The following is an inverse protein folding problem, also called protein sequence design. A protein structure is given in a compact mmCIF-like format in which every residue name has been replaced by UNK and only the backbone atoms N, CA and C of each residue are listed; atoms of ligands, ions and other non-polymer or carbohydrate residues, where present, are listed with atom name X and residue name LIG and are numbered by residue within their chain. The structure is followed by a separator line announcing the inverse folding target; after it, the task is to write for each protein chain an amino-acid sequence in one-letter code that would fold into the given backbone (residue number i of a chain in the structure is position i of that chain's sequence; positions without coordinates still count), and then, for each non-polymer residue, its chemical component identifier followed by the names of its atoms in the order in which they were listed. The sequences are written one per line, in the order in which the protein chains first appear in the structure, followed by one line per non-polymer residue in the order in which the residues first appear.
data_IF_505845740561
#
_entry.id   IF_505845740561
#
_cell.length_a   1.000
_cell.length_b   1.000
_cell.length_c   1.000
_cell.angle_alpha   90.00
_cell.angle_beta   90.00
_cell.angle_gamma   90.00
#
_symmetry.space_group_name_H-M   'P 1'
#
loop_
_entity.id
_entity.type
_entity.pdbx_description
1 polymer ?
#
# COMPACT_ATOMS: atom_id res chain seq x y z
N UNK A 1 -20.92 15.10 11.23
CA UNK A 1 -19.71 15.35 11.64
C UNK A 1 -19.34 14.09 12.95
N UNK A 2 -18.30 13.18 11.94
CA UNK A 2 -17.34 11.74 13.02
C UNK A 2 -15.80 12.51 12.62
N UNK A 3 -15.22 12.92 13.28
CA UNK A 3 -13.94 12.93 13.33
C UNK A 3 -12.95 11.88 13.01
N UNK A 4 -12.82 11.86 11.35
CA UNK A 4 -12.10 10.92 11.03
C UNK A 4 -10.94 9.85 12.34
N UNK A 5 -11.88 8.81 12.38
CA UNK A 5 -10.59 7.88 13.54
C UNK A 5 -9.99 6.98 12.67
N UNK A 6 -8.48 7.64 12.50
CA UNK A 6 -7.83 6.37 11.75
C UNK A 6 -7.49 5.93 12.98
N UNK A 7 -8.15 4.55 13.14
CA UNK A 7 -8.51 3.10 13.82
C UNK A 7 -6.84 2.80 14.15
N UNK A 8 -6.05 2.99 13.10
CA UNK A 8 -4.27 1.95 13.08
C UNK A 8 -3.77 2.96 13.77
N UNK A 9 -3.75 2.52 15.09
CA UNK A 9 -1.93 3.77 15.56
C UNK A 9 -0.92 2.85 15.56
N UNK A 10 -0.14 3.70 14.20
CA UNK A 10 1.41 2.83 13.97
C UNK A 10 2.23 2.79 15.18
N UNK A 11 2.72 1.12 15.86
CA UNK A 11 3.43 1.12 16.86
C UNK A 11 4.83 2.31 16.81
N UNK A 12 5.66 2.96 17.94
CA UNK A 12 6.64 3.48 17.89
C UNK A 12 7.98 2.87 17.26
N UNK A 13 8.93 3.47 16.45
CA UNK A 13 10.11 3.32 15.84
C UNK A 13 10.83 1.83 16.76
N UNK A 14 10.78 2.35 17.96
CA UNK A 14 11.60 0.95 18.74
C UNK A 14 10.55 0.06 19.20
N UNK A 15 9.56 -0.21 19.10
CA UNK A 15 8.80 -1.78 19.63
C UNK A 15 8.20 -2.06 17.86
N UNK A 16 7.95 -1.58 16.69
CA UNK A 16 8.38 -1.74 15.60
C UNK A 16 9.89 -2.59 15.68
N UNK A 17 11.07 -2.60 15.83
CA UNK A 17 12.16 -2.61 15.48
C UNK A 17 12.48 -3.42 16.35
N UNK A 18 11.98 -3.95 17.66
CA UNK A 18 11.79 -4.99 18.85
C UNK A 18 11.41 -5.96 18.47
N UNK A 19 9.92 -6.01 17.52
CA UNK A 19 9.23 -6.50 17.31
C UNK A 19 9.39 -7.59 16.02
N UNK A 20 10.14 -7.18 14.70
CA UNK A 20 10.82 -7.43 13.82
C UNK A 20 12.17 -8.42 14.38
N UNK A 21 12.72 -8.17 15.14
CA UNK A 21 13.34 -9.36 15.85
C UNK A 21 13.33 -10.04 16.27
N UNK A 22 12.34 -9.95 17.29
CA UNK A 22 11.93 -10.83 17.65
C UNK A 22 10.98 -12.23 17.27
N UNK A 23 11.02 -11.62 16.26
CA UNK A 23 10.03 -12.54 15.46
C UNK A 23 8.25 -12.79 15.91
N UNK A 24 7.92 -11.48 17.10
CA UNK A 24 6.29 -11.69 17.70
C UNK A 24 5.90 -11.49 16.79
N UNK A 25 4.67 -12.09 17.23
CA UNK A 25 3.17 -12.01 16.38
C UNK A 25 2.69 -10.71 16.30
N UNK A 26 2.21 -9.79 15.90
CA UNK A 26 1.09 -8.64 15.91
C UNK A 26 0.58 -8.92 16.80
N UNK A 27 -0.19 -8.19 17.34
CA UNK A 27 -1.26 -7.73 18.33
C UNK A 27 -2.17 -7.11 18.10
N UNK A 28 -1.70 -6.19 17.18
CA UNK A 28 -2.71 -4.81 17.08
C UNK A 28 -2.39 -4.29 15.47
N UNK A 29 -3.86 -3.91 14.69
CA UNK A 29 -3.38 -3.90 13.18
C UNK A 29 -2.59 -2.81 12.60
N UNK A 30 -2.08 -2.07 13.63
CA UNK A 30 -0.62 -1.27 13.23
C UNK A 30 0.75 -2.07 13.07
N UNK A 31 0.39 -2.73 14.07
CA UNK A 31 1.72 -3.79 14.13
C UNK A 31 1.57 -5.15 13.25
N UNK A 32 0.45 -5.53 12.64
CA UNK A 32 0.18 -5.94 11.60
C UNK A 32 0.64 -5.29 10.43
N UNK A 33 0.33 -4.19 9.89
CA UNK A 33 0.53 -3.24 9.22
C UNK A 33 2.55 -3.45 9.03
N UNK A 34 2.90 -3.21 10.10
CA UNK A 34 4.26 -3.48 9.73
C UNK A 34 4.69 -4.88 9.53
N UNK A 35 4.70 -5.82 10.42
CA UNK A 35 5.44 -7.17 9.59
C UNK A 35 4.79 -7.35 8.07
N UNK A 36 3.84 -6.80 8.08
CA UNK A 36 2.96 -6.86 6.31
C UNK A 36 4.52 -6.14 5.36
N UNK A 37 4.23 -5.51 5.75
CA UNK A 37 5.08 -3.74 5.40
C UNK A 37 6.61 -4.84 5.08
N UNK A 38 7.19 -5.51 6.33
CA UNK A 38 8.66 -6.25 6.47
C UNK A 38 8.40 -6.94 5.36
N UNK A 39 7.51 -7.81 5.06
CA UNK A 39 7.59 -9.17 4.65
C UNK A 39 7.23 -8.92 3.12
N UNK A 40 6.69 -8.08 2.61
CA UNK A 40 6.72 -7.53 1.33
C UNK A 40 7.79 -6.55 1.00
N UNK A 41 8.58 -5.97 2.06
CA UNK A 41 9.78 -5.65 1.48
C UNK A 41 10.91 -6.83 1.05
N UNK A 42 10.90 -7.82 1.80
CA UNK A 42 11.60 -9.11 1.65
C UNK A 42 11.39 -9.69 0.50
N UNK A 43 9.93 -9.74 -0.16
CA UNK A 43 9.61 -10.60 -1.66
C UNK A 43 9.87 -9.82 -2.63
N UNK A 44 9.88 -7.85 -2.21
CA UNK A 44 10.48 -7.47 -3.31
C UNK A 44 11.73 -7.39 -3.77
N UNK A 45 12.75 -7.51 -2.62
CA UNK A 45 13.84 -7.92 -2.57
C UNK A 45 14.30 -9.33 -3.30
N UNK A 46 13.89 -10.00 -3.65
CA UNK A 46 13.73 -11.88 -3.80
C UNK A 46 13.43 -11.17 -5.94
N UNK A 47 12.61 -10.21 -6.13
CA UNK A 47 12.00 -10.12 -7.28
C UNK A 47 12.60 -9.18 -7.69
N UNK A 48 14.01 -8.61 -7.57
CA UNK A 48 14.51 -7.35 -8.33
C UNK A 48 14.98 -7.07 -9.34
N UNK A 49 14.90 -8.35 -10.04
CA UNK A 49 15.57 -8.86 -11.76
C UNK A 49 13.96 -8.75 -12.57
N UNK A 50 12.59 -8.93 -12.04
CA UNK A 50 11.50 -9.22 -12.75
C UNK A 50 10.84 -8.10 -13.34
N UNK A 51 10.66 -7.79 -14.51
CA UNK A 51 9.70 -6.17 -14.76
C UNK A 51 8.55 -6.32 -13.91
N UNK A 52 8.02 -5.08 -13.66
CA UNK A 52 7.11 -4.38 -12.50
C UNK A 52 5.96 -4.82 -13.62
N UNK A 53 4.79 -5.32 -12.76
CA UNK A 53 3.93 -5.90 -13.52
C UNK A 53 2.06 -5.40 -12.84
N UNK A 54 1.16 -4.70 -13.21
CA UNK A 54 0.11 -4.46 -12.74
C UNK A 54 -0.63 -5.44 -11.26
N UNK A 55 -0.23 -6.97 -11.73
CA UNK A 55 -0.41 -8.42 -11.21
C UNK A 55 0.76 -7.97 -10.14
N UNK A 56 1.91 -7.86 -10.27
CA UNK A 56 2.82 -7.73 -9.02
C UNK A 56 2.58 -6.69 -8.25
N UNK A 57 2.21 -5.50 -8.86
CA UNK A 57 1.22 -4.45 -7.46
C UNK A 57 0.67 -5.03 -6.84
N UNK A 58 -0.61 -5.54 -7.12
CA UNK A 58 -1.75 -6.05 -6.37
C UNK A 58 -1.22 -7.53 -5.76
N UNK A 59 -0.39 -7.84 -6.07
CA UNK A 59 0.51 -8.76 -5.10
C UNK A 59 1.07 -8.55 -3.98
N UNK A 60 1.66 -7.47 -4.12
CA UNK A 60 1.78 -6.50 -3.07
C UNK A 60 1.37 -6.24 -2.33
N UNK A 61 0.33 -5.18 -2.68
CA UNK A 61 -0.74 -4.81 -2.38
C UNK A 61 -1.61 -5.60 -1.44
N UNK A 62 -1.83 -6.87 -1.73
CA UNK A 62 -2.67 -7.61 -0.93
C UNK A 62 -1.50 -8.19 0.30
N UNK A 63 -0.04 -8.52 -0.09
CA UNK A 63 0.45 -8.38 0.85
C UNK A 63 0.56 -6.94 2.09
N UNK A 64 0.69 -5.86 1.96
CA UNK A 64 0.45 -5.49 2.58
C UNK A 64 -0.66 -4.71 3.37
N UNK A 65 -1.16 -5.15 3.28
CA UNK A 65 -3.07 -4.88 2.91
C UNK A 65 -3.54 -6.11 4.23
N UNK A 66 -2.89 -7.22 3.95
CA UNK A 66 -3.57 -8.64 4.39
C UNK A 66 -3.90 -8.53 6.23
N UNK A 67 -5.42 -8.42 6.49
CA UNK A 67 -6.27 -8.24 7.73
C UNK A 67 -5.92 -6.72 8.38
N UNK A 68 -5.70 -6.02 7.26
CA UNK A 68 -5.63 -4.61 8.00
C UNK A 68 -6.87 -3.58 7.17
N UNK A 69 -7.82 -4.10 6.18
CA UNK A 69 -8.78 -3.24 5.76
C UNK A 69 -9.84 -4.05 6.67
N UNK A 70 -10.85 -3.15 6.24
CA UNK A 70 -12.26 -3.07 7.22
C UNK A 70 -13.03 -4.27 5.96
N UNK A 71 -12.78 -4.07 4.76
CA UNK A 71 -13.28 -5.11 3.48
C UNK A 71 -12.18 -5.67 3.33
N UNK A 72 -12.19 -7.17 4.18
CA UNK A 72 -10.88 -8.18 3.52
C UNK A 72 -10.96 -8.57 1.74
N UNK A 73 -12.25 -8.08 0.93
CA UNK A 73 -12.42 -8.26 -0.56
C UNK A 73 -11.38 -7.08 -1.02
N UNK A 74 -11.32 -6.00 -0.32
CA UNK A 74 -10.35 -4.97 -0.92
C UNK A 74 -8.96 -5.60 -1.20
N UNK A 75 -8.44 -6.49 -0.47
CA UNK A 75 -6.64 -6.94 -0.57
C UNK A 75 -6.89 -7.18 -1.96
N UNK A 76 -5.36 -6.81 -2.59
CA UNK A 76 -5.45 -7.27 -3.92
C UNK A 76 -6.05 -7.19 -4.93
N UNK A 77 -6.95 -5.69 -4.55
CA UNK A 77 -7.54 -5.71 -6.19
C UNK A 77 -7.89 -3.84 -6.04
N UNK A 78 -7.89 -3.22 -7.22
CA UNK A 78 -8.16 -1.64 -7.35
C UNK A 78 -9.31 -2.10 -7.12
N UNK A 79 -10.09 -0.56 -6.58
CA UNK A 79 -11.25 -0.08 -6.17
C UNK A 79 -12.28 -0.47 -7.58
N UNK A 80 -13.19 -0.05 -7.31
CA UNK A 80 -14.53 -0.71 -8.03
C UNK A 80 -15.45 0.66 -7.86
N UNK A 81 -15.08 1.84 -7.17
CA UNK A 81 -16.07 2.68 -7.11
C UNK A 81 -15.61 4.10 -7.08
N UNK A 82 -15.70 5.59 -7.11
CA UNK A 82 -15.10 6.68 -7.14
C UNK A 82 -15.21 7.30 -6.23
N UNK A 83 -15.83 6.81 -4.52
CA UNK A 83 -16.09 7.51 -3.61
C UNK A 83 -15.05 7.92 -2.83
N UNK A 84 -13.98 7.32 -2.79
CA UNK A 84 -12.70 7.78 -2.38
C UNK A 84 -11.93 9.33 -2.57
N UNK A 85 -11.59 9.74 -1.67
CA UNK A 85 -10.78 11.29 -1.87
C UNK A 85 -9.94 11.25 -0.51
N UNK A 86 -9.11 12.62 -0.97
CA UNK A 86 -8.46 12.89 0.14
C UNK A 86 -8.76 14.19 0.61
N UNK A 87 -9.06 14.12 2.32
CA UNK A 87 -9.40 15.29 2.83
C UNK A 87 -8.74 15.19 4.18
N UNK A 88 -8.54 17.29 4.04
CA UNK A 88 -8.01 17.07 5.27
C UNK A 88 -8.44 17.40 6.54
N UNK A 89 -8.00 17.56 7.79
CA UNK A 89 -8.34 17.06 9.12
C UNK A 89 -9.88 18.29 9.54
N UNK A 90 -10.08 18.94 8.35
CA UNK A 90 -11.69 19.66 8.53
C UNK A 90 -12.50 18.82 7.40
N UNK A 91 -12.13 18.21 6.53
CA UNK A 91 -13.10 17.47 5.98
C UNK A 91 -13.42 18.21 4.53
N UNK A 92 -11.95 19.47 4.22
CA UNK A 92 -11.90 19.88 2.92
C UNK A 92 -11.40 19.00 2.07
N UNK A 93 -11.75 18.56 0.58
CA UNK A 93 -11.16 17.64 -0.54
C UNK A 93 -9.65 18.50 -0.85
N UNK A 94 -9.13 17.37 -0.51
CA UNK A 94 -7.67 18.26 -1.03
C UNK A 94 -7.29 18.17 -2.20
N UNK A 95 -7.97 16.66 -3.03
CA UNK A 95 -7.60 15.72 -3.82
C UNK A 95 -9.04 14.91 -4.00
N UNK A 96 -9.27 14.33 -5.45
CA UNK A 96 -10.06 13.64 -5.88
C UNK A 96 -8.73 12.64 -6.97
N UNK A 97 -8.66 11.38 -6.57
CA UNK A 97 -8.28 10.43 -7.17
C UNK A 97 -9.16 10.92 -9.03
N UNK A 98 -8.58 10.22 -9.72
CA UNK A 98 -8.99 9.56 -11.40
C UNK A 98 -10.37 8.20 -11.29
N UNK A 99 -11.17 8.31 -12.35
CA UNK A 99 -12.26 7.46 -11.91
C UNK A 99 -11.57 6.04 -11.93
N UNK A 100 -12.04 5.28 -11.18
CA UNK A 100 -11.75 3.99 -11.12
C UNK A 100 -11.69 3.16 -12.07
N UNK A 101 -12.39 3.26 -13.29
CA UNK A 101 -12.20 2.38 -14.50
C UNK A 101 -11.21 2.62 -15.38
N UNK A 102 -10.30 3.94 -15.31
CA UNK A 102 -8.94 4.23 -15.55
C UNK A 102 -7.98 3.78 -15.04
N UNK A 103 -7.98 3.19 -13.85
CA UNK A 103 -6.49 2.47 -12.82
C UNK A 103 -5.93 1.27 -13.63
N UNK A 104 -6.72 0.29 -13.94
CA UNK A 104 -5.92 -0.55 -14.97
C UNK A 104 -5.10 0.12 -15.84
N UNK A 105 -5.69 0.85 -16.95
CA UNK A 105 -5.15 1.71 -18.08
C UNK A 105 -3.52 2.43 -17.11
N UNK A 106 -3.51 3.57 -16.13
CA UNK A 106 -2.58 3.89 -15.38
C UNK A 106 -1.54 3.13 -15.03
N UNK A 107 -2.07 1.62 -14.64
CA UNK A 107 -1.33 0.51 -14.04
C UNK A 107 -0.33 0.28 -15.29
N UNK A 108 -0.78 -0.12 -16.27
CA UNK A 108 -0.28 -0.19 -17.14
C UNK A 108 1.07 0.17 -17.88
N UNK A 109 0.52 1.75 -17.90
CA UNK A 109 1.60 2.87 -18.35
C UNK A 109 2.37 3.46 -17.13
N UNK A 110 2.37 3.06 -15.87
CA UNK A 110 3.22 3.12 -14.51
C UNK A 110 4.43 2.12 -14.79
N UNK A 111 3.76 0.77 -14.83
CA UNK A 111 4.41 -0.42 -14.90
C UNK A 111 5.66 -0.57 -16.63
N UNK A 112 5.03 0.07 -17.65
CA UNK A 112 5.99 0.35 -18.70
C UNK A 112 7.09 1.55 -18.61
N UNK A 113 6.56 2.45 -17.62
CA UNK A 113 7.73 3.47 -17.14
C UNK A 113 8.64 2.98 -16.56
N UNK A 114 8.44 2.65 -15.52
CA UNK A 114 8.93 1.91 -14.44
C UNK A 114 10.54 1.00 -15.08
N UNK A 115 9.71 -0.11 -16.06
CA UNK A 115 10.74 -0.92 -16.72
C UNK A 115 11.38 -0.25 -17.53
N UNK A 116 10.80 0.64 -18.17
CA UNK A 116 11.70 1.10 -19.71
C UNK A 116 13.46 2.21 -18.47
N UNK A 117 12.82 2.09 -17.11
CA UNK A 117 14.21 3.42 -16.79
C UNK A 117 15.51 1.83 -15.93
N UNK A 118 14.89 1.11 -15.58
CA UNK A 118 15.77 -0.05 -14.93
C UNK A 118 16.31 0.53 -13.72
N UNK A 119 15.44 1.23 -12.72
CA UNK A 119 15.80 1.90 -11.44
C UNK A 119 14.09 1.23 -10.71
N UNK A 120 14.42 -0.17 -10.20
CA UNK A 120 13.52 -0.29 -9.38
C UNK A 120 13.36 -0.09 -7.74
N UNK A 121 14.62 0.68 -7.53
CA UNK A 121 14.97 1.07 -6.02
C UNK A 121 14.44 2.61 -5.64
N UNK A 122 13.91 3.33 -6.47
CA UNK A 122 13.11 4.64 -6.14
C UNK A 122 11.83 4.38 -6.27
N UNK A 123 11.34 3.69 -7.71
CA UNK A 123 9.86 3.51 -8.07
C UNK A 123 9.05 2.85 -6.79
N UNK A 124 9.80 2.12 -5.89
CA UNK A 124 8.98 1.15 -5.23
C UNK A 124 8.42 2.12 -3.88
N UNK A 125 9.35 3.40 -3.86
CA UNK A 125 8.60 4.25 -2.81
C UNK A 125 7.47 5.35 -3.13
N UNK A 126 7.48 5.37 -4.32
CA UNK A 126 6.08 6.18 -5.07
C UNK A 126 5.28 4.76 -5.26
N UNK A 127 5.57 3.76 -5.36
CA UNK A 127 4.59 2.37 -5.50
C UNK A 127 3.92 2.28 -4.10
N UNK A 128 4.73 2.64 -3.17
CA UNK A 128 4.01 2.19 -2.12
C UNK A 128 3.12 3.65 -1.47
N UNK A 129 3.24 5.01 -2.04
CA UNK A 129 2.43 5.86 -2.34
C UNK A 129 1.39 5.99 -2.31
N UNK A 130 1.47 5.60 -3.77
CA UNK A 130 0.52 5.11 -4.65
C UNK A 130 -0.48 4.17 -4.06
N UNK A 131 -0.49 2.85 -3.52
CA UNK A 131 -0.82 2.00 -2.73
C UNK A 131 -1.56 2.18 -2.02
N UNK A 132 -0.69 2.98 -0.77
CA UNK A 132 -1.46 3.59 0.45
C UNK A 132 -2.79 4.79 0.02
N UNK A 133 -2.87 5.10 -0.98
CA UNK A 133 -3.94 6.42 -1.16
C UNK A 133 -4.72 5.97 -2.42
N UNK A 134 -4.42 4.48 -3.13
CA UNK A 134 -5.90 4.12 -3.82
C UNK A 134 -6.41 3.57 -3.14
#
# INVERSE_FOLDING_TARGET
MHPASWKVQPPTRRVAKQMLREQRKPRTPGERMIVNNYLTMKEVRTLKTEDLSPELILKFHAMITAGTLDDPGDEGRFRNNDDTCVVDGSGTVLHTPPPYKDIPGYMRELCGFANAKQNFTLLFSLILTIVLHM
#
